data_IF_398852244750
#
_entry.id   IF_398852244750
#
_cell.length_a   1.000
_cell.length_b   1.000
_cell.length_c   1.000
_cell.angle_alpha   90.00
_cell.angle_beta   90.00
_cell.angle_gamma   90.00
#
_symmetry.space_group_name_H-M   'P 1'
#
loop_
_entity.id
_entity.type
_entity.pdbx_description
1 polymer ?
#
# COMPACT_ATOMS: atom_id res chain seq x y z
N UNK A 1 1.97 1.03 -9.32
CA UNK A 1 3.56 1.52 -8.85
C UNK A 1 4.58 0.25 -9.59
N UNK A 2 5.81 0.87 -9.39
CA UNK A 2 6.47 0.15 -10.21
C UNK A 2 7.38 -0.64 -8.72
N UNK A 3 8.28 -1.58 -8.98
CA UNK A 3 8.80 -1.82 -7.70
C UNK A 3 10.63 -2.32 -8.44
N UNK A 4 11.70 -1.93 -7.87
CA UNK A 4 12.99 -1.85 -8.36
C UNK A 4 13.61 -3.20 -7.37
N UNK A 5 13.19 -4.04 -7.94
CA UNK A 5 13.86 -5.32 -6.69
C UNK A 5 15.35 -5.46 -6.23
N UNK A 6 16.36 -4.75 -7.17
CA UNK A 6 18.01 -5.19 -6.66
C UNK A 6 18.50 -3.82 -7.52
N UNK A 7 19.38 -3.64 -6.80
CA UNK A 7 20.86 -2.87 -7.42
C UNK A 7 21.20 -3.28 -8.62
N UNK A 8 21.18 -2.45 -9.43
CA UNK A 8 21.68 -3.09 -10.84
C UNK A 8 21.91 -1.96 -12.07
N UNK A 9 21.97 -2.07 -12.98
CA UNK A 9 22.40 -1.09 -14.71
C UNK A 9 21.53 -1.06 -15.45
N UNK A 10 20.78 -2.35 -15.17
CA UNK A 10 19.55 -2.75 -16.45
C UNK A 10 18.21 -2.33 -16.12
N UNK A 11 17.66 -2.07 -14.89
CA UNK A 11 16.28 -2.38 -14.26
C UNK A 11 15.68 -0.89 -13.89
N UNK A 12 14.53 0.17 -15.15
CA UNK A 12 14.46 0.92 -15.33
C UNK A 12 13.11 1.32 -16.11
N UNK A 13 12.45 1.72 -15.65
CA UNK A 13 10.71 2.33 -16.53
C UNK A 13 11.39 3.55 -17.44
N UNK A 14 11.42 3.38 -18.64
CA UNK A 14 11.50 4.62 -19.65
C UNK A 14 9.88 5.13 -19.84
N UNK A 15 9.85 6.37 -19.38
CA UNK A 15 8.61 7.15 -19.22
C UNK A 15 8.61 7.82 -20.85
N UNK A 16 7.33 7.79 -21.31
CA UNK A 16 6.94 8.13 -22.66
C UNK A 16 5.91 9.61 -23.10
N UNK A 17 6.39 10.83 -22.44
CA UNK A 17 5.46 11.68 -22.22
C UNK A 17 5.47 12.59 -23.81
N UNK A 18 4.50 13.15 -24.05
CA UNK A 18 3.95 13.76 -25.21
C UNK A 18 4.46 15.27 -25.24
N UNK A 19 5.88 15.72 -25.67
CA UNK A 19 6.25 17.01 -25.38
C UNK A 19 5.98 18.08 -27.05
N UNK A 20 5.46 19.00 -26.74
CA UNK A 20 4.83 19.22 -28.60
C UNK A 20 6.32 20.40 -28.46
N UNK A 21 6.85 21.29 -27.35
CA UNK A 21 7.47 22.73 -27.41
C UNK A 21 7.91 22.56 -26.49
N UNK A 22 10.03 22.94 -26.29
CA UNK A 22 10.86 23.28 -25.19
C UNK A 22 10.36 23.69 -24.13
N UNK A 23 10.33 22.96 -23.22
CA UNK A 23 10.35 23.07 -22.06
C UNK A 23 11.13 24.60 -21.39
N UNK A 24 10.57 25.43 -20.95
CA UNK A 24 10.77 26.70 -20.28
C UNK A 24 10.34 26.74 -18.45
N UNK A 25 9.30 25.83 -18.22
CA UNK A 25 9.13 25.65 -16.63
C UNK A 25 8.78 24.10 -16.70
N UNK A 26 9.06 23.19 -15.63
CA UNK A 26 8.82 22.13 -15.30
C UNK A 26 8.25 22.18 -13.82
N UNK A 27 7.27 20.90 -13.84
CA UNK A 27 6.79 20.36 -12.30
C UNK A 27 6.97 19.08 -12.14
N UNK A 28 7.84 18.69 -11.87
CA UNK A 28 7.84 16.62 -11.70
C UNK A 28 7.47 16.12 -10.03
N UNK A 29 6.75 15.19 -9.86
CA UNK A 29 5.86 14.99 -8.51
C UNK A 29 6.37 13.58 -8.45
N UNK A 30 6.64 12.82 -7.60
CA UNK A 30 6.79 11.26 -7.14
C UNK A 30 6.12 10.81 -5.99
N UNK A 31 5.89 9.87 -5.55
CA UNK A 31 5.76 9.05 -4.45
C UNK A 31 7.22 8.05 -4.15
N UNK A 32 8.19 8.08 -3.22
CA UNK A 32 9.06 7.23 -3.01
C UNK A 32 8.85 6.41 -1.76
N UNK A 33 9.24 5.03 -2.21
CA UNK A 33 9.82 4.42 -0.30
C UNK A 33 11.38 3.85 -1.06
N UNK A 34 12.18 4.02 -0.30
CA UNK A 34 13.90 3.22 -0.21
C UNK A 34 14.07 2.96 0.66
N UNK A 35 15.02 1.99 1.31
CA UNK A 35 15.64 1.74 2.65
C UNK A 35 17.31 2.21 2.17
N UNK A 36 17.25 2.31 0.99
CA UNK A 36 18.72 2.34 0.78
C UNK A 36 19.33 3.41 1.62
N UNK A 37 20.80 3.06 1.59
CA UNK A 37 21.56 3.69 2.55
C UNK A 37 22.41 4.93 1.66
N UNK A 38 22.69 4.67 0.77
CA UNK A 38 23.54 5.19 -0.05
C UNK A 38 22.76 6.17 -1.28
N UNK A 39 23.22 7.20 -2.00
CA UNK A 39 22.85 8.22 -2.91
C UNK A 39 22.39 6.73 -4.26
N UNK A 40 20.60 7.45 -4.98
CA UNK A 40 20.06 6.55 -5.99
C UNK A 40 19.45 7.74 -6.58
N UNK A 41 18.97 7.69 -8.02
CA UNK A 41 18.06 7.69 -8.80
C UNK A 41 16.72 7.80 -8.67
N UNK A 42 16.19 9.02 -8.73
CA UNK A 42 14.59 8.81 -8.75
C UNK A 42 14.06 9.72 -9.92
N UNK A 43 14.33 10.18 -10.35
CA UNK A 43 13.78 10.56 -12.16
C UNK A 43 15.63 11.33 -12.99
N UNK A 44 15.58 10.46 -13.76
CA UNK A 44 16.68 10.89 -14.58
C UNK A 44 16.13 11.31 -16.18
N UNK A 45 16.88 12.89 -16.69
CA UNK A 45 15.72 13.17 -18.03
C UNK A 45 17.17 13.48 -18.65
N UNK A 46 17.40 12.73 -19.68
CA UNK A 46 19.15 13.70 -20.48
C UNK A 46 17.92 13.44 -21.82
N UNK A 47 19.23 14.86 -22.30
CA UNK A 47 18.99 15.09 -23.69
C UNK A 47 20.26 15.14 -25.04
N UNK A 48 20.34 15.25 -26.24
CA UNK A 48 21.52 14.86 -26.78
C UNK A 48 22.92 15.99 -25.96
N UNK A 49 22.53 16.98 -26.01
CA UNK A 49 23.40 17.92 -25.31
C UNK A 49 23.19 18.21 -23.88
N UNK A 50 22.52 17.37 -23.25
CA UNK A 50 23.05 17.37 -21.09
C UNK A 50 22.55 15.92 -20.85
N UNK A 51 23.32 14.89 -19.84
CA UNK A 51 22.78 13.60 -19.62
C UNK A 51 21.76 14.01 -18.45
N UNK A 52 22.14 15.75 -17.57
CA UNK A 52 21.45 15.85 -16.52
C UNK A 52 20.64 17.38 -16.78
N UNK A 53 19.48 16.97 -17.77
CA UNK A 53 18.54 17.79 -18.60
C UNK A 53 17.32 17.80 -17.35
N UNK A 54 16.94 16.80 -16.61
CA UNK A 54 16.48 17.11 -15.39
C UNK A 54 16.58 15.93 -14.55
N UNK A 55 17.36 15.94 -13.39
CA UNK A 55 17.46 15.17 -12.41
C UNK A 55 17.35 15.27 -11.16
N UNK A 56 16.88 14.23 -10.55
CA UNK A 56 16.43 14.48 -9.31
C UNK A 56 17.26 13.06 -8.33
N UNK A 57 18.62 13.46 -7.69
CA UNK A 57 19.11 12.65 -6.91
C UNK A 57 18.87 12.68 -5.45
N UNK A 58 18.40 11.61 -4.76
CA UNK A 58 18.26 11.57 -3.39
C UNK A 58 19.62 11.00 -2.75
N UNK A 59 20.35 11.29 -1.75
CA UNK A 59 21.45 10.72 -0.61
C UNK A 59 21.07 10.73 0.79
N UNK A 60 20.47 9.86 1.16
CA UNK A 60 19.98 9.52 2.70
C UNK A 60 21.00 10.54 3.69
N UNK A 61 20.25 10.64 4.74
CA UNK A 61 19.27 10.92 5.08
C UNK A 61 18.02 11.83 4.96
N UNK A 62 18.88 13.15 4.06
CA UNK A 62 18.43 13.98 4.10
C UNK A 62 18.60 15.29 3.12
N UNK A 63 19.53 14.78 1.77
CA UNK A 63 20.32 15.80 0.70
C UNK A 63 19.68 15.12 -0.49
N UNK A 64 19.05 16.20 -1.14
CA UNK A 64 18.52 15.94 -2.46
C UNK A 64 19.25 16.88 -3.36
N UNK A 65 19.90 16.60 -4.26
CA UNK A 65 20.80 16.85 -5.69
C UNK A 65 19.30 17.07 -6.56
N UNK A 66 19.24 18.37 -6.75
CA UNK A 66 18.28 18.46 -8.45
C UNK A 66 18.96 19.52 -8.96
N UNK A 67 19.06 18.96 -10.35
CA UNK A 67 19.52 19.27 -11.52
C UNK A 67 18.98 19.65 -12.87
N UNK A 68 18.53 20.84 -13.65
CA UNK A 68 18.19 21.14 -14.57
C UNK A 68 18.94 22.32 -15.88
N UNK A 69 18.77 21.07 -16.55
CA UNK A 69 20.10 21.61 -17.90
C UNK A 69 21.11 21.95 -17.40
N UNK A 70 21.80 20.63 -16.61
CA UNK A 70 23.26 21.04 -15.90
C UNK A 70 24.52 21.85 -16.92
N UNK A 71 24.48 23.20 -16.42
CA UNK A 71 25.55 23.87 -17.21
C UNK A 71 26.84 24.12 -15.96
N UNK A 72 26.61 23.56 -14.64
CA UNK A 72 27.55 23.97 -13.45
C UNK A 72 27.00 24.37 -12.51
N UNK A 73 25.49 24.70 -12.37
CA UNK A 73 25.12 24.57 -11.03
C UNK A 73 23.33 24.11 -11.00
N UNK A 74 23.74 23.22 -9.86
CA UNK A 74 22.55 22.25 -9.74
C UNK A 74 21.94 22.81 -8.35
N UNK A 75 20.48 22.95 -7.76
CA UNK A 75 20.32 22.96 -6.86
C UNK A 75 20.67 21.91 -5.73
N UNK A 76 20.97 22.24 -4.29
CA UNK A 76 21.99 21.25 -3.12
C UNK A 76 20.68 21.50 -2.19
N UNK A 77 19.79 20.41 -1.64
CA UNK A 77 18.50 20.68 -1.27
C UNK A 77 19.29 19.75 0.37
N UNK A 78 19.25 20.56 1.69
CA UNK A 78 18.99 19.96 2.74
C UNK A 78 17.69 19.91 3.38
N UNK A 79 17.31 18.44 3.55
CA UNK A 79 15.95 18.46 4.37
C UNK A 79 15.84 18.14 5.76
N UNK A 80 14.67 18.88 6.91
CA UNK A 80 15.05 18.66 7.67
C UNK A 80 14.01 17.20 8.54
N UNK A 81 13.45 16.44 7.51
CA UNK A 81 13.34 15.46 7.52
C UNK A 81 13.84 14.18 8.34
N UNK A 82 13.91 13.72 9.75
CA UNK A 82 14.29 12.46 10.70
C UNK A 82 13.93 11.56 10.90
N UNK A 83 12.37 11.53 10.11
CA UNK A 83 11.18 10.22 10.47
C UNK A 83 11.78 9.25 9.65
N UNK A 84 10.95 8.09 10.62
CA UNK A 84 11.82 6.64 9.82
C UNK A 84 11.62 6.60 8.67
N UNK A 85 12.05 5.58 7.96
CA UNK A 85 11.96 5.31 6.68
C UNK A 85 10.27 5.03 6.01
N UNK A 86 9.59 5.89 5.91
CA UNK A 86 8.48 5.59 4.97
C UNK A 86 8.36 6.43 3.90
N UNK A 87 7.33 6.25 2.86
CA UNK A 87 6.87 6.59 1.94
C UNK A 87 7.09 8.28 1.92
N UNK A 88 7.54 8.51 0.62
CA UNK A 88 8.47 10.24 0.37
C UNK A 88 7.77 11.06 -0.70
N UNK A 89 6.55 11.80 -0.55
CA UNK A 89 5.99 12.41 -1.91
C UNK A 89 7.32 13.72 -2.15
N UNK A 90 8.03 13.90 -3.32
CA UNK A 90 8.73 14.69 -3.75
C UNK A 90 8.62 15.06 -4.32
N UNK A 91 8.33 16.49 -4.79
CA UNK A 91 7.95 17.28 -6.14
C UNK A 91 9.13 18.64 -5.90
N UNK A 92 9.82 18.62 -7.80
CA UNK A 92 10.75 20.05 -8.08
C UNK A 92 9.71 20.79 -9.16
N UNK A 93 10.10 21.70 -8.91
CA UNK A 93 9.43 22.97 -9.59
C UNK A 93 10.93 23.76 -10.48
N UNK A 94 10.99 24.25 -11.48
CA UNK A 94 11.65 25.01 -12.13
C UNK A 94 10.96 26.29 -12.96
N UNK A 95 11.25 27.12 -13.20
CA UNK A 95 10.95 28.58 -13.69
C UNK A 95 11.85 29.28 -15.07
N UNK A 96 12.20 28.84 -15.78
CA UNK A 96 13.36 30.01 -16.70
C UNK A 96 13.17 30.91 -16.71
N UNK A 97 12.41 31.60 -16.03
CA UNK A 97 12.20 33.16 -16.60
C UNK A 97 12.74 33.75 -15.13
N UNK A 98 12.83 33.00 -14.19
CA UNK A 98 13.56 33.11 -13.17
C UNK A 98 14.91 32.29 -12.53
N UNK A 99 14.71 31.43 -13.24
CA UNK A 99 16.18 30.18 -12.84
C UNK A 99 15.24 29.49 -11.59
N UNK A 100 14.61 29.74 -10.62
CA UNK A 100 14.45 29.32 -9.04
C UNK A 100 14.09 27.71 -9.62
N UNK A 101 14.48 26.89 -8.38
CA UNK A 101 14.43 25.53 -8.57
C UNK A 101 13.94 25.45 -7.06
N UNK A 102 12.95 24.90 -6.60
CA UNK A 102 12.37 24.03 -5.59
C UNK A 102 12.05 22.99 -5.56
N UNK A 103 12.37 22.47 -4.52
CA UNK A 103 12.29 21.62 -3.74
C UNK A 103 10.94 21.18 -3.08
N UNK A 104 9.63 20.30 -2.77
CA UNK A 104 8.53 20.11 -1.78
C UNK A 104 9.12 18.66 -0.99
N UNK A 105 9.11 18.67 -0.38
CA UNK A 105 9.04 17.16 0.88
C UNK A 105 7.83 16.76 1.62
N UNK A 106 7.00 15.81 0.99
CA UNK A 106 6.01 15.89 1.96
C UNK A 106 4.59 17.23 1.99
N UNK A 107 4.57 18.01 1.48
CA UNK A 107 4.08 19.33 0.98
C UNK A 107 5.10 20.20 1.91
N UNK A 108 5.99 20.11 2.40
CA UNK A 108 7.21 21.14 3.04
C UNK A 108 8.22 21.59 1.68
N UNK A 109 7.75 22.93 1.81
CA UNK A 109 8.83 23.79 0.49
C UNK A 109 10.69 24.10 1.26
N UNK A 110 10.99 23.62 0.39
CA UNK A 110 12.48 23.72 0.62
C UNK A 110 13.42 24.47 -0.81
N UNK A 111 13.66 25.76 -0.79
CA UNK A 111 14.21 26.49 -1.78
C UNK A 111 15.57 26.46 -2.10
N UNK A 112 16.26 26.22 -3.27
CA UNK A 112 17.54 25.56 -3.39
C UNK A 112 18.10 25.92 -4.35
N UNK A 113 17.53 26.95 -4.96
CA UNK A 113 18.61 28.47 -5.85
C UNK A 113 18.21 28.46 -7.19
N UNK A 114 19.04 29.27 -7.52
CA UNK A 114 18.81 29.67 -8.77
C UNK A 114 19.47 28.89 -9.74
N UNK A 115 19.21 28.14 -11.35
CA UNK A 115 19.94 26.98 -12.61
C UNK A 115 18.98 27.76 -13.57
N UNK A 116 20.26 27.54 -14.21
CA UNK A 116 19.46 27.45 -16.11
C UNK A 116 18.63 28.31 -16.31
N UNK A 117 18.78 29.66 -15.83
CA UNK A 117 18.25 31.65 -16.27
C UNK A 117 17.76 31.18 -17.37
N UNK A 118 16.68 31.28 -18.48
CA UNK A 118 16.81 31.93 -19.85
C UNK A 118 16.87 30.45 -20.62
N UNK A 119 17.28 29.11 -20.54
CA UNK A 119 17.57 27.64 -21.13
C UNK A 119 15.91 27.22 -21.16
N UNK A 120 16.36 26.16 -21.61
CA UNK A 120 14.98 25.36 -22.44
C UNK A 120 15.55 23.74 -21.90
N UNK A 121 14.56 23.25 -21.47
CA UNK A 121 14.74 21.78 -21.60
C UNK A 121 14.13 21.10 -23.07
N UNK A 122 14.87 20.65 -24.15
CA UNK A 122 14.63 20.23 -25.08
C UNK A 122 13.20 19.20 -25.29
N UNK A 123 12.52 19.39 -26.48
CA UNK A 123 11.38 17.96 -26.58
C UNK A 123 12.00 16.77 -26.64
N UNK A 124 12.81 16.52 -27.40
CA UNK A 124 13.72 15.40 -27.09
C UNK A 124 14.56 14.99 -25.74
N UNK A 125 13.49 14.98 -25.05
CA UNK A 125 14.03 14.45 -23.96
C UNK A 125 13.80 12.96 -23.19
N UNK A 126 14.95 11.84 -22.58
CA UNK A 126 14.75 10.63 -22.54
C UNK A 126 14.55 10.65 -21.34
N UNK A 127 13.65 10.10 -20.27
CA UNK A 127 12.88 10.65 -19.04
C UNK A 127 13.13 9.05 -18.79
N UNK A 128 13.62 8.53 -17.91
CA UNK A 128 13.76 7.80 -16.70
C UNK A 128 13.91 7.71 -15.40
N UNK A 129 13.03 6.19 -15.02
CA UNK A 129 12.88 6.08 -13.25
C UNK A 129 13.79 4.88 -13.02
N UNK A 130 14.27 4.47 -12.14
CA UNK A 130 15.16 3.72 -11.89
C UNK A 130 16.82 3.43 -11.72
N UNK A 131 17.18 4.64 -12.44
CA UNK A 131 18.89 5.10 -13.26
C UNK A 131 18.94 6.35 -13.11
N UNK A 132 20.17 6.45 -13.11
CA UNK A 132 20.94 7.92 -13.34
C UNK A 132 21.48 7.85 -15.15
N UNK A 133 21.21 8.67 -15.76
CA UNK A 133 21.68 8.79 -17.51
C UNK A 133 23.09 9.27 -17.53
N UNK A 134 24.28 8.87 -17.40
CA UNK A 134 25.43 9.43 -18.00
C UNK A 134 25.37 9.83 -19.09
N UNK A 135 24.63 9.51 -20.00
CA UNK A 135 24.41 9.62 -21.22
C UNK A 135 23.01 9.59 -21.98
N UNK A 136 22.68 9.82 -23.05
CA UNK A 136 21.28 10.29 -23.37
C UNK A 136 20.60 8.83 -23.69
N UNK A 137 19.65 8.14 -23.00
CA UNK A 137 18.98 7.09 -22.90
C UNK A 137 20.11 6.06 -22.80
N UNK A 138 21.41 6.25 -21.73
CA UNK A 138 22.07 5.29 -21.38
C UNK A 138 22.98 5.54 -20.67
N UNK A 139 24.05 4.85 -20.36
CA UNK A 139 25.84 5.15 -19.15
C UNK A 139 25.27 5.15 -17.53
N UNK A 140 24.34 4.15 -17.50
CA UNK A 140 24.37 3.23 -16.41
C UNK A 140 25.04 2.97 -15.57
N UNK A 141 25.37 3.58 -14.17
CA UNK A 141 25.84 2.52 -13.19
C UNK A 141 24.78 2.16 -11.65
N UNK A 142 24.82 0.92 -11.73
CA UNK A 142 24.25 0.20 -10.69
C UNK A 142 24.29 0.67 -8.94
N UNK A 143 26.06 1.66 -9.23
CA UNK A 143 25.68 1.99 -7.67
C UNK A 143 24.55 3.53 -7.99
N UNK A 144 24.34 3.92 -8.74
CA UNK A 144 23.18 4.99 -8.82
C UNK A 144 21.64 4.75 -8.44
N UNK A 145 21.54 3.20 -9.04
CA UNK A 145 20.05 3.00 -9.17
C UNK A 145 19.44 3.02 -7.82
N UNK A 146 17.65 3.20 -8.20
CA UNK A 146 16.86 3.06 -7.31
C UNK A 146 16.80 1.14 -6.71
N UNK A 147 16.70 1.13 -5.66
CA UNK A 147 15.95 -0.22 -5.14
C UNK A 147 14.63 0.28 -4.41
N UNK A 148 13.51 -0.42 -4.41
CA UNK A 148 12.29 0.37 -3.67
C UNK A 148 11.14 0.56 -4.50
N UNK A 149 10.47 1.22 -4.47
CA UNK A 149 9.38 1.68 -4.97
C UNK A 149 8.56 2.81 -5.03
N UNK A 150 8.22 3.00 -6.80
CA UNK A 150 7.73 4.77 -7.12
C UNK A 150 6.16 4.43 -7.45
N UNK A 151 5.62 5.56 -7.23
CA UNK A 151 4.27 5.70 -7.71
C UNK A 151 3.85 7.41 -7.71
N UNK A 152 2.76 7.41 -8.08
CA UNK A 152 2.42 8.78 -8.59
C UNK A 152 3.27 10.10 -9.03
N UNK A 153 3.96 9.28 -10.33
CA UNK A 153 5.02 9.88 -11.00
C UNK A 153 4.00 10.90 -12.15
N UNK A 154 4.12 12.31 -12.00
CA UNK A 154 3.60 13.52 -12.37
C UNK A 154 4.61 14.50 -12.77
N UNK A 155 3.91 15.23 -13.95
CA UNK A 155 5.19 16.18 -14.70
C UNK A 155 4.18 17.19 -15.44
N UNK A 156 4.46 17.98 -15.38
CA UNK A 156 4.38 19.98 -15.68
C UNK A 156 4.59 21.21 -17.09
N UNK A 157 3.98 20.94 -17.66
CA UNK A 157 4.89 22.28 -18.25
C UNK A 157 4.89 23.69 -17.85
N UNK A 158 4.48 23.51 -16.65
CA UNK A 158 4.53 25.26 -15.40
C UNK A 158 4.54 24.50 -14.50
N UNK A 159 5.16 25.99 -13.49
CA UNK A 159 5.63 25.98 -11.76
C UNK A 159 4.16 25.78 -10.88
N UNK A 160 3.80 24.42 -10.14
CA UNK A 160 3.21 23.98 -9.24
C UNK A 160 2.97 25.05 -8.23
N UNK A 161 1.99 25.98 -7.87
CA UNK A 161 1.79 26.50 -6.66
C UNK A 161 1.97 25.26 -5.46
N UNK A 162 1.89 26.20 -3.90
CA UNK A 162 1.65 25.53 -3.21
C UNK A 162 0.15 24.58 -2.89
N UNK A 163 -0.96 24.90 -3.50
CA UNK A 163 -2.17 24.53 -3.26
C UNK A 163 -1.96 23.35 -4.19
N UNK A 164 -2.00 23.81 -5.30
CA UNK A 164 -1.55 22.49 -6.85
C UNK A 164 -1.03 21.65 -5.60
N UNK A 165 0.64 21.72 -5.37
CA UNK A 165 1.18 20.95 -4.40
C UNK A 165 -0.12 19.49 -3.46
N UNK A 166 -0.78 20.17 -3.18
CA UNK A 166 -1.51 19.95 -2.06
C UNK A 166 -2.68 19.31 -2.94
N UNK A 167 -3.04 19.60 -3.93
CA UNK A 167 -4.08 18.59 -4.72
C UNK A 167 -3.14 17.69 -5.52
N UNK A 168 -2.26 17.73 -5.50
CA UNK A 168 -1.20 16.59 -6.47
C UNK A 168 -0.98 15.51 -5.04
N UNK A 169 -1.21 15.75 -4.08
CA UNK A 169 -0.69 15.01 -2.89
C UNK A 169 -2.16 14.19 -2.44
N UNK A 170 -3.64 14.82 -2.63
CA UNK A 170 -5.01 14.18 -2.60
C UNK A 170 -4.96 13.50 -3.67
N UNK A 171 -4.57 13.76 -5.43
CA UNK A 171 -4.82 12.74 -6.33
C UNK A 171 -5.93 13.81 -6.85
N UNK A 172 -6.03 14.98 -6.64
CA UNK A 172 -7.38 16.03 -7.87
C UNK A 172 -6.51 16.49 -8.38
N UNK A 173 -4.92 16.95 -8.88
CA UNK A 173 -4.68 17.11 -9.35
C UNK A 173 -3.26 16.29 -10.45
N UNK A 174 -3.23 16.07 -11.70
CA UNK A 174 -3.04 15.25 -12.86
C UNK A 174 -1.81 15.95 -13.93
N UNK A 175 -0.59 15.38 -13.84
CA UNK A 175 0.37 16.17 -14.83
C UNK A 175 0.01 16.42 -16.58
N UNK A 176 -0.05 17.57 -17.58
CA UNK A 176 -0.04 17.52 -18.38
C UNK A 176 0.84 16.93 -19.25
N UNK A 177 2.21 16.48 -18.93
CA UNK A 177 3.27 16.08 -19.72
C UNK A 177 3.04 14.86 -19.19
N UNK A 178 3.13 13.98 -17.91
CA UNK A 178 2.98 12.88 -17.50
C UNK A 178 1.76 12.90 -16.78
N UNK A 179 0.92 12.15 -16.86
CA UNK A 179 -0.50 11.48 -15.86
C UNK A 179 0.11 10.26 -15.32
N UNK A 180 0.38 9.91 -14.27
CA UNK A 180 -0.15 8.57 -13.22
C UNK A 180 -0.66 7.57 -14.27
N UNK A 181 -1.98 7.81 -14.17
CA UNK A 181 -3.42 7.23 -14.44
C UNK A 181 -3.62 6.86 -16.04
N UNK A 182 -2.39 7.42 -16.88
CA UNK A 182 -2.67 7.14 -17.96
C UNK A 182 -1.07 7.60 -18.86
N UNK A 183 -0.19 7.00 -17.88
CA UNK A 183 1.31 6.70 -18.14
C UNK A 183 1.45 5.80 -19.17
N UNK A 184 2.22 6.31 -20.27
CA UNK A 184 2.92 5.74 -21.44
C UNK A 184 4.16 5.51 -20.89
N UNK A 185 4.71 4.12 -20.89
CA UNK A 185 5.82 3.81 -20.77
C UNK A 185 6.45 2.27 -20.97
N UNK A 186 7.80 2.10 -20.98
CA UNK A 186 8.17 0.37 -21.13
C UNK A 186 9.41 0.22 -20.10
N UNK A 187 8.86 -0.58 -19.86
CA UNK A 187 10.08 -1.44 -18.60
C UNK A 187 11.35 -2.19 -19.64
N UNK A 188 12.48 -2.16 -18.78
CA UNK A 188 13.85 -3.00 -19.25
C UNK A 188 14.01 -3.62 -18.09
N UNK A 189 14.30 -4.59 -17.89
CA UNK A 189 14.71 -5.38 -16.37
C UNK A 189 13.88 -6.15 -15.94
N UNK A 190 14.47 -6.39 -14.39
CA UNK A 190 13.09 -7.02 -13.32
C UNK A 190 12.38 -5.97 -13.21
N UNK A 191 12.03 -4.99 -13.39
CA UNK A 191 11.05 -4.44 -12.26
C UNK A 191 9.47 -4.67 -12.93
N UNK A 192 9.26 -4.56 -11.35
CA UNK A 192 7.74 -5.08 -11.16
C UNK A 192 6.74 -4.20 -11.63
N UNK A 193 5.36 -4.77 -11.25
CA UNK A 193 4.26 -3.35 -11.73
C UNK A 193 3.09 -4.49 -10.83
N UNK A 194 3.25 -3.54 -9.78
CA UNK A 194 1.97 -3.77 -8.59
C UNK A 194 0.82 -2.61 -8.70
N UNK A 195 -0.14 -3.07 -8.49
CA UNK A 195 -1.52 -2.21 -8.68
C UNK A 195 -1.54 -1.17 -6.85
N UNK A 196 -1.33 0.02 -7.37
CA UNK A 196 -1.30 1.06 -6.04
C UNK A 196 -2.29 0.97 -5.06
N UNK A 197 -3.46 0.08 -5.30
CA UNK A 197 -4.93 0.16 -4.55
C UNK A 197 -4.41 -1.31 -3.71
N UNK A 198 -3.49 -1.52 -3.16
CA UNK A 198 -3.40 -2.76 -2.05
C UNK A 198 -3.74 -2.60 -0.53
N UNK A 199 -3.99 -1.15 -0.25
CA UNK A 199 -3.81 -0.51 1.25
C UNK A 199 -5.31 -0.46 1.73
N UNK A 200 -5.77 -1.29 2.93
CA UNK A 200 -7.31 -1.27 3.24
C UNK A 200 -7.87 0.04 4.32
N UNK A 201 -6.35 0.60 4.41
CA UNK A 201 -6.82 1.79 5.22
C UNK A 201 -7.95 3.45 4.49
N UNK A 202 -8.71 3.28 5.22
CA UNK A 202 -9.98 4.04 5.15
C UNK A 202 -11.09 3.54 3.93
N UNK A 203 -10.95 2.16 3.59
CA UNK A 203 -11.39 1.38 2.66
C UNK A 203 -12.80 0.30 3.18
N UNK A 204 -13.40 0.15 2.68
CA UNK A 204 -14.78 -0.61 3.02
C UNK A 204 -14.93 -1.66 2.12
N UNK A 205 -15.20 -2.75 2.21
CA UNK A 205 -15.49 -4.11 1.39
C UNK A 205 -16.54 -4.04 1.14
N UNK A 206 -17.87 -4.01 -0.09
CA UNK A 206 -19.25 -3.60 0.30
C UNK A 206 -19.42 -5.55 -0.36
N UNK A 207 -20.06 -5.98 -0.27
CA UNK A 207 -20.43 -7.23 -0.87
C UNK A 207 -22.45 -7.41 -0.62
N UNK A 208 -22.21 -6.79 -2.04
CA UNK A 208 -23.93 -6.56 -2.57
C UNK A 208 -24.82 -7.92 -2.86
N UNK A 209 -24.24 -9.35 -2.52
CA UNK A 209 -25.26 -10.15 -3.04
C UNK A 209 -24.56 -11.30 -2.62
N UNK A 210 -25.51 -12.24 -2.17
CA UNK A 210 -24.97 -13.65 -1.85
C UNK A 210 -24.47 -14.26 -3.02
N UNK A 211 -23.25 -14.94 -2.96
CA UNK A 211 -22.68 -15.29 -4.18
C UNK A 211 -21.89 -16.77 -3.96
N UNK A 212 -21.07 -17.26 -4.07
CA UNK A 212 -19.99 -18.58 -4.32
C UNK A 212 -18.80 -17.90 -4.92
N UNK A 213 -18.74 -16.80 -5.63
CA UNK A 213 -17.49 -16.09 -6.28
C UNK A 213 -16.98 -14.74 -5.67
N UNK A 214 -17.70 -14.38 -4.99
CA UNK A 214 -17.15 -12.85 -4.60
C UNK A 214 -16.92 -12.84 -3.45
N UNK A 215 -15.70 -12.53 -3.51
CA UNK A 215 -14.66 -12.51 -2.39
C UNK A 215 -13.09 -11.54 -2.06
N UNK A 216 -12.53 -11.24 -1.31
CA UNK A 216 -11.26 -10.66 -1.61
C UNK A 216 -10.22 -11.71 -0.35
N UNK A 217 -9.17 -11.84 -1.25
CA UNK A 217 -8.10 -12.74 -0.66
C UNK A 217 -6.62 -11.93 -0.31
N UNK A 218 -6.74 -11.94 0.81
CA UNK A 218 -5.68 -11.10 1.84
C UNK A 218 -4.09 -12.22 1.54
N UNK A 219 -3.00 -11.80 1.76
CA UNK A 219 -1.80 -12.08 0.89
C UNK A 219 -0.94 -11.38 2.16
N UNK A 220 -0.95 -11.82 3.75
CA UNK A 220 0.04 -11.20 4.22
C UNK A 220 1.36 -12.55 4.18
N UNK A 221 2.53 -11.84 4.86
CA UNK A 221 3.89 -12.76 4.78
C UNK A 221 4.04 -13.02 6.19
N UNK A 222 3.33 -14.80 6.24
CA UNK A 222 3.46 -15.34 7.33
C UNK A 222 4.55 -16.30 7.14
N UNK A 223 6.13 -16.66 8.13
CA UNK A 223 7.04 -17.03 7.42
C UNK A 223 7.45 -18.24 8.64
N UNK A 224 6.29 -18.65 9.83
CA UNK A 224 6.30 -19.41 10.65
C UNK A 224 5.04 -19.98 10.95
N UNK A 225 4.93 -20.98 11.61
CA UNK A 225 3.63 -21.67 11.78
C UNK A 225 3.00 -20.75 13.07
N UNK A 226 1.81 -20.58 12.90
CA UNK A 226 1.24 -19.60 14.12
C UNK A 226 0.49 -20.60 15.39
N UNK A 227 1.23 -20.17 16.46
CA UNK A 227 0.39 -20.77 17.67
C UNK A 227 -0.32 -19.97 18.51
N UNK A 228 -0.05 -18.38 17.92
CA UNK A 228 -0.86 -17.63 18.64
C UNK A 228 -1.41 -17.01 17.57
N UNK A 229 -2.51 -16.69 17.72
CA UNK A 229 -3.67 -15.63 16.49
C UNK A 229 -4.51 -14.66 17.28
N UNK A 230 -4.45 -13.42 17.06
CA UNK A 230 -6.25 -12.39 16.94
C UNK A 230 -5.65 -12.25 15.60
N UNK A 231 -7.75 -11.82 15.51
CA UNK A 231 -8.23 -11.03 14.32
C UNK A 231 -8.75 -10.48 14.88
N UNK A 232 -9.30 -9.25 14.26
CA UNK A 232 -9.77 -8.00 14.92
C UNK A 232 -10.75 -7.69 13.22
N UNK A 233 -12.00 -7.74 13.19
CA UNK A 233 -12.56 -6.89 11.75
C UNK A 233 -13.67 -5.83 12.27
N UNK A 234 -14.27 -4.94 11.87
CA UNK A 234 -15.48 -4.11 11.62
C UNK A 234 -16.26 -5.09 10.15
N UNK A 235 -17.97 -5.43 10.94
CA UNK A 235 -18.76 -5.49 9.67
C UNK A 235 -20.12 -5.11 10.00
N UNK A 236 -20.71 -4.79 9.17
CA UNK A 236 -22.49 -4.29 9.05
C UNK A 236 -22.93 -5.37 7.84
N UNK A 237 -23.99 -5.54 8.29
CA UNK A 237 -24.78 -6.71 7.62
C UNK A 237 -26.54 -6.78 8.14
N UNK A 238 -27.25 -6.45 7.30
CA UNK A 238 -28.61 -7.68 7.95
C UNK A 238 -28.97 -9.05 7.67
N UNK A 239 -28.06 -9.68 7.66
CA UNK A 239 -27.93 -11.09 7.53
C UNK A 239 -29.15 -11.78 8.07
N UNK A 240 -30.03 -12.45 8.44
CA UNK A 240 -30.28 -13.14 9.00
C UNK A 240 -30.16 -14.74 9.30
N UNK A 241 -29.64 -15.22 8.31
CA UNK A 241 -28.86 -16.64 8.13
C UNK A 241 -27.38 -16.54 8.64
N UNK A 242 -26.59 -17.62 8.58
CA UNK A 242 -25.69 -18.12 9.17
C UNK A 242 -24.71 -17.64 7.84
N UNK A 243 -23.49 -16.96 8.27
CA UNK A 243 -22.73 -16.68 6.86
C UNK A 243 -20.71 -16.17 7.68
N UNK A 244 -19.84 -15.96 6.83
CA UNK A 244 -18.49 -16.06 7.08
C UNK A 244 -17.73 -14.25 6.85
N UNK A 245 -17.63 -13.83 8.10
CA UNK A 245 -16.77 -13.13 8.24
C UNK A 245 -15.23 -13.10 7.49
N UNK A 246 -14.19 -14.01 8.36
CA UNK A 246 -13.03 -14.00 7.94
C UNK A 246 -12.90 -15.78 8.26
N UNK A 247 -11.95 -16.70 6.67
CA UNK A 247 -11.78 -17.42 6.94
C UNK A 247 -10.33 -17.49 6.20
N UNK A 248 -9.65 -18.16 6.97
CA UNK A 248 -8.06 -19.04 6.96
C UNK A 248 -8.38 -20.32 6.91
N UNK A 249 -7.53 -21.09 5.76
CA UNK A 249 -7.46 -22.21 5.36
C UNK A 249 -5.74 -22.83 4.98
N UNK A 250 -5.90 -24.02 5.63
CA UNK A 250 -4.03 -24.40 5.00
C UNK A 250 -4.31 -25.58 4.36
N UNK A 251 -3.63 -26.12 3.69
CA UNK A 251 -3.36 -27.83 2.99
C UNK A 251 -4.08 -28.64 3.79
N UNK A 252 -5.08 -29.35 3.67
CA UNK A 252 -5.48 -30.01 4.69
C UNK A 252 -6.70 -29.67 5.56
N UNK A 253 -6.54 -28.67 5.87
CA UNK A 253 -7.78 -27.87 7.10
C UNK A 253 -8.09 -26.65 6.44
N UNK A 254 -9.72 -27.09 5.73
CA UNK A 254 -10.06 -25.46 5.51
C UNK A 254 -10.37 -24.52 6.19
N UNK A 255 -11.05 -25.11 7.57
CA UNK A 255 -11.36 -24.18 8.85
C UNK A 255 -9.81 -24.31 9.50
N UNK A 256 -8.66 -23.91 8.92
CA UNK A 256 -7.75 -23.65 10.35
C UNK A 256 -7.96 -22.63 11.14
N UNK A 257 -8.86 -21.44 10.84
CA UNK A 257 -9.27 -20.41 11.70
C UNK A 257 -10.46 -19.86 10.62
N UNK A 258 -11.42 -19.79 11.31
CA UNK A 258 -12.89 -19.45 10.97
C UNK A 258 -13.66 -18.48 11.82
N UNK A 259 -14.56 -17.48 11.67
CA UNK A 259 -15.10 -16.45 12.16
C UNK A 259 -16.17 -16.74 11.49
N UNK A 260 -17.13 -17.53 12.09
CA UNK A 260 -18.73 -18.08 11.35
C UNK A 260 -20.09 -17.44 12.62
N UNK A 261 -20.55 -16.49 12.21
CA UNK A 261 -21.68 -15.52 12.86
C UNK A 261 -22.91 -16.82 12.46
N UNK A 262 -24.18 -17.17 12.84
CA UNK A 262 -25.14 -17.72 13.11
C UNK A 262 -26.15 -17.17 13.56
N UNK A 263 -26.90 -16.10 13.31
CA UNK A 263 -28.12 -15.22 13.89
C UNK A 263 -28.80 -16.07 14.18
N UNK A 264 -29.80 -15.52 15.49
CA UNK A 264 -29.77 -14.34 16.20
C UNK A 264 -28.68 -14.27 16.80
N UNK A 265 -27.70 -15.18 17.82
CA UNK A 265 -27.03 -15.30 18.97
C UNK A 265 -26.06 -16.07 18.77
N UNK A 266 -25.82 -16.84 18.01
CA UNK A 266 -24.27 -17.70 17.87
C UNK A 266 -23.20 -17.28 17.29
N UNK A 267 -21.59 -16.85 17.76
CA UNK A 267 -20.28 -17.44 16.85
C UNK A 267 -19.76 -18.37 17.02
N UNK A 268 -19.91 -18.93 16.25
CA UNK A 268 -18.51 -20.56 16.02
C UNK A 268 -17.40 -19.87 15.27
N UNK A 269 -16.13 -20.18 16.06
CA UNK A 269 -14.89 -20.38 16.01
C UNK A 269 -14.71 -21.19 15.92
N UNK A 270 -13.61 -21.23 14.63
CA UNK A 270 -13.11 -23.16 14.69
C UNK A 270 -11.57 -22.64 14.49
N UNK A 271 -10.93 -23.67 14.84
CA UNK A 271 -9.25 -23.34 15.12
C UNK A 271 -8.83 -25.12 14.67
N UNK A 272 -7.96 -25.27 13.38
CA UNK A 272 -8.51 -26.64 12.88
C UNK A 272 -9.28 -27.31 12.66
N UNK A 273 -10.23 -26.96 12.14
CA UNK A 273 -11.17 -28.46 12.17
C UNK A 273 -12.18 -28.48 13.42
N UNK A 274 -12.00 -27.80 14.98
CA UNK A 274 -12.33 -28.09 15.81
C UNK A 274 -12.82 -26.97 15.81
N UNK A 275 -14.50 -26.57 16.54
CA UNK A 275 -15.21 -25.12 16.64
C UNK A 275 -15.48 -25.47 18.48
N UNK A 276 -15.51 -23.96 18.86
CA UNK A 276 -16.73 -23.53 19.65
C UNK A 276 -17.11 -22.10 19.77
N UNK A 277 -18.88 -22.91 20.40
CA UNK A 277 -19.54 -21.72 20.22
C UNK A 277 -19.57 -20.55 20.98
N UNK A 278 -19.95 -19.54 20.75
CA UNK A 278 -20.25 -18.55 21.65
C UNK A 278 -21.55 -18.30 21.78
N UNK A 279 -22.39 -18.47 22.33
CA UNK A 279 -23.63 -17.32 23.02
C UNK A 279 -23.54 -15.90 22.90
N UNK A 280 -23.78 -15.04 21.92
CA UNK A 280 -24.12 -13.69 21.77
C UNK A 280 -24.96 -12.92 21.84
N UNK A 281 -25.14 -11.90 22.16
CA UNK A 281 -26.20 -10.66 22.24
C UNK A 281 -27.09 -11.05 20.96
N UNK A 282 -28.72 -10.71 21.20
CA UNK A 282 -29.27 -10.76 20.06
C UNK A 282 -29.22 -9.46 19.45
N UNK A 283 -28.94 -8.90 18.21
CA UNK A 283 -27.99 -7.44 18.07
C UNK A 283 -29.45 -6.26 17.41
N UNK A 284 -28.83 -5.41 17.62
CA UNK A 284 -29.73 -4.01 16.51
C UNK A 284 -28.53 -3.95 15.28
N UNK A 285 -29.20 -3.37 14.52
CA UNK A 285 -28.31 -3.80 13.17
C UNK A 285 -27.99 -2.11 13.27
N UNK A 286 -26.10 -2.50 13.39
CA UNK A 286 -25.25 -1.17 13.48
C UNK A 286 -23.90 -2.13 13.30
N UNK A 287 -22.97 -1.05 12.91
CA UNK A 287 -21.26 -1.27 13.00
C UNK A 287 -20.78 -2.16 14.04
N UNK A 288 -20.05 -3.42 13.71
CA UNK A 288 -20.09 -4.47 14.63
C UNK A 288 -18.48 -4.23 14.90
N UNK A 289 -17.33 -4.08 15.84
CA UNK A 289 -16.18 -4.73 15.80
C UNK A 289 -15.97 -5.53 16.44
N UNK A 290 -15.56 -6.82 15.92
CA UNK A 290 -15.71 -8.48 16.18
C UNK A 290 -13.79 -8.37 16.50
N UNK A 291 -13.35 -8.85 17.87
CA UNK A 291 -12.41 -9.55 17.90
C UNK A 291 -12.05 -11.15 18.41
N UNK A 292 -11.49 -12.12 18.14
CA UNK A 292 -11.14 -13.37 18.42
C UNK A 292 -9.95 -13.75 18.25
N UNK A 293 -9.15 -14.23 19.66
CA UNK A 293 -7.80 -14.99 20.13
C UNK A 293 -7.60 -16.29 20.35
N UNK A 294 -6.79 -16.15 20.06
CA UNK A 294 -6.50 -17.88 20.56
C UNK A 294 -4.81 -18.28 20.76
N UNK A 295 -4.80 -19.07 21.83
CA UNK A 295 -3.59 -19.35 22.56
C UNK A 295 -3.29 -20.95 22.46
N UNK A 296 -2.51 -21.30 21.36
CA UNK A 296 -2.27 -22.55 21.23
C UNK A 296 -1.48 -23.11 22.57
N UNK A 297 -0.83 -22.52 23.76
CA UNK A 297 -0.34 -23.05 24.96
C UNK A 297 -1.61 -23.24 26.41
N UNK A 298 -2.34 -22.73 25.83
CA UNK A 298 -3.56 -22.85 27.31
C UNK A 298 -4.98 -23.40 26.23
N UNK A 299 -4.92 -23.24 25.05
CA UNK A 299 -5.97 -23.73 24.09
C UNK A 299 -6.85 -22.42 24.37
N UNK A 300 -6.79 -21.45 24.97
CA UNK A 300 -7.77 -20.45 25.50
C UNK A 300 -7.95 -19.54 23.90
N UNK A 301 -9.75 -19.77 24.08
CA UNK A 301 -10.24 -18.70 22.32
C UNK A 301 -10.62 -17.47 23.52
N UNK A 302 -10.47 -16.43 23.12
CA UNK A 302 -11.93 -15.25 23.15
C UNK A 302 -11.91 -14.48 22.29
N UNK A 303 -13.33 -13.91 22.40
CA UNK A 303 -13.98 -13.48 21.58
C UNK A 303 -14.40 -12.08 22.47
N UNK A 304 -14.56 -11.13 21.36
CA UNK A 304 -14.66 -9.53 21.79
C UNK A 304 -15.95 -9.35 20.58
N UNK A 305 -16.80 -8.38 21.09
CA UNK A 305 -17.88 -7.44 20.27
C UNK A 305 -18.05 -6.25 20.65
N UNK A 306 -17.49 -5.07 20.24
CA UNK A 306 -18.07 -4.22 20.52
C UNK A 306 -16.79 -3.52 21.75
N UNK A 307 -15.71 -4.29 22.27
CA UNK A 307 -15.14 -3.97 23.54
C UNK A 307 -15.42 -4.83 24.39
N UNK A 308 -16.74 -5.62 24.76
CA UNK A 308 -17.43 -6.58 25.52
C UNK A 308 -16.56 -7.98 25.59
N UNK A 309 -15.92 -8.36 26.40
CA UNK A 309 -15.24 -9.86 26.42
C UNK A 309 -16.62 -10.59 27.09
N UNK A 310 -16.73 -11.84 25.96
CA UNK A 310 -17.60 -13.14 26.39
C UNK A 310 -16.99 -14.37 27.08
N UNK A 311 -17.36 -15.52 27.73
CA UNK A 311 -17.33 -16.45 28.61
C UNK A 311 -16.56 -17.43 27.55
N UNK A 312 -14.75 -17.02 27.95
CA UNK A 312 -13.60 -17.83 27.37
C UNK A 312 -13.85 -19.06 26.95
N UNK A 313 -13.58 -19.78 25.49
CA UNK A 313 -13.33 -21.26 25.32
C UNK A 313 -12.15 -21.76 25.38
N UNK A 314 -11.93 -23.08 25.21
CA UNK A 314 -10.86 -23.92 25.07
C UNK A 314 -10.53 -24.84 23.72
N UNK A 315 -9.84 -25.24 22.87
CA UNK A 315 -10.00 -25.67 21.85
C UNK A 315 -8.49 -25.85 21.50
N UNK A 316 -8.02 -26.77 20.59
CA UNK A 316 -6.89 -27.18 20.00
C UNK A 316 -5.09 -26.70 20.83
N UNK A 317 -5.34 -26.72 22.33
CA UNK A 317 -4.49 -26.66 22.83
C UNK A 317 -3.40 -27.56 22.19
N UNK A 318 -1.83 -26.63 21.99
CA UNK A 318 -0.53 -27.15 21.68
C UNK A 318 -0.87 -27.50 20.06
N UNK A 319 -1.60 -27.02 19.34
CA UNK A 319 -1.32 -27.22 17.93
C UNK A 319 -0.90 -25.93 17.32
N UNK A 320 -0.86 -25.67 16.26
CA UNK A 320 -0.33 -24.77 15.30
C UNK A 320 -1.32 -24.61 13.73
N UNK A 321 -1.48 -23.16 13.55
CA UNK A 321 -1.55 -23.30 11.84
C UNK A 321 -0.62 -22.65 11.08
N UNK A 322 -0.52 -23.91 10.16
CA UNK A 322 0.37 -23.68 9.02
C UNK A 322 0.70 -22.50 8.94
N UNK A 323 2.44 -22.54 8.03
CA UNK A 323 2.70 -21.38 7.41
C UNK A 323 2.31 -20.82 5.96
N UNK A 324 2.01 -22.24 5.18
CA UNK A 324 0.71 -21.70 3.94
C UNK A 324 -0.50 -21.56 4.00
N UNK A 325 -1.07 -20.61 3.77
CA UNK A 325 -2.36 -20.09 4.40
C UNK A 325 -3.01 -19.91 3.00
N UNK A 326 -4.55 -19.84 3.00
CA UNK A 326 -5.29 -18.68 2.24
C UNK A 326 -6.24 -18.06 3.33
N UNK A 327 -6.40 -16.89 2.83
CA UNK A 327 -7.12 -16.28 3.66
C UNK A 327 -7.73 -15.70 2.87
N UNK A 328 -9.17 -15.52 3.47
CA UNK A 328 -10.48 -14.96 2.45
C UNK A 328 -11.28 -13.98 3.13
N UNK A 329 -11.66 -13.07 2.71
CA UNK A 329 -13.03 -12.42 3.72
C UNK A 329 -14.36 -12.88 2.23
N UNK A 330 -15.60 -12.93 3.50
CA UNK A 330 -17.01 -13.03 2.55
C UNK A 330 -17.23 -14.13 2.37
N UNK A 331 -16.89 -15.57 2.34
CA UNK A 331 -16.59 -16.88 2.12
C UNK A 331 -16.11 -17.68 3.12
N UNK A 332 -16.76 -18.88 3.12
CA UNK A 332 -16.19 -19.72 4.02
C UNK A 332 -15.25 -20.58 2.96
N UNK A 333 -14.59 -21.14 3.37
CA UNK A 333 -13.70 -22.09 2.54
C UNK A 333 -13.38 -23.52 3.13
N UNK A 334 -14.77 -24.49 2.16
CA UNK A 334 -14.61 -25.93 1.92
C UNK A 334 -12.97 -26.40 1.24
N UNK A 335 -12.54 -25.88 0.68
CA UNK A 335 -11.24 -26.06 0.43
C UNK A 335 -9.76 -25.12 0.24
N UNK A 336 -8.87 -25.46 0.19
CA UNK A 336 -7.70 -24.51 0.29
C UNK A 336 -8.13 -23.77 -0.71
N UNK A 337 -8.00 -22.34 -0.50
CA UNK A 337 -8.48 -21.51 -1.51
C UNK A 337 -9.66 -21.25 -2.64
N UNK A 338 -10.70 -22.25 -2.10
CA UNK A 338 -12.01 -22.33 -2.90
C UNK A 338 -13.18 -23.00 -1.73
N UNK A 339 -14.04 -23.97 -2.87
CA UNK A 339 -15.36 -24.96 -2.30
C UNK A 339 -16.58 -23.93 -1.78
N UNK A 340 -16.31 -22.77 -2.13
CA UNK A 340 -16.82 -21.64 -1.62
C UNK A 340 -18.63 -21.73 -2.03
N UNK A 341 -19.43 -21.88 -1.07
CA UNK A 341 -20.87 -21.68 -0.99
C UNK A 341 -21.96 -20.46 -0.97
N UNK A 342 -22.94 -20.36 -1.46
CA UNK A 342 -23.23 -19.03 -1.45
C UNK A 342 -23.97 -18.86 -0.40
N UNK A 343 -24.81 -19.88 0.06
CA UNK A 343 -25.04 -20.20 1.62
C UNK A 343 -24.99 -19.69 2.54
N UNK A 344 -23.45 -19.63 3.00
CA UNK A 344 -22.42 -19.09 3.78
C UNK A 344 -21.48 -18.14 3.79
N UNK A 345 -21.79 -17.38 2.12
CA UNK A 345 -21.43 -15.98 1.95
C UNK A 345 -21.79 -14.85 2.66
N UNK A 346 -21.10 -13.93 3.05
CA UNK A 346 -21.28 -12.39 3.53
C UNK A 346 -21.85 -12.22 2.52
N UNK A 347 -22.75 -10.82 2.84
CA UNK A 347 -23.86 -9.67 2.72
C UNK A 347 -23.46 -8.43 3.36
N UNK A 348 -22.66 -7.76 3.00
CA UNK A 348 -22.95 -6.51 3.17
C UNK A 348 -21.65 -5.72 3.57
N UNK A 349 -20.95 -5.20 4.40
CA UNK A 349 -19.73 -4.47 4.74
C UNK A 349 -18.86 -4.85 5.58
N UNK A 350 -17.21 -5.18 5.69
CA UNK A 350 -16.08 -5.09 5.56
C UNK A 350 -14.97 -4.23 5.98
N UNK A 351 -14.69 -3.33 7.24
CA UNK A 351 -13.63 -2.96 7.34
C UNK A 351 -13.13 -3.35 8.03
N UNK A 352 -11.17 -2.27 8.43
CA UNK A 352 -10.86 -2.34 9.47
C UNK A 352 -10.43 -4.04 9.57
N UNK A 353 -9.81 -4.67 9.12
CA UNK A 353 -9.51 -5.99 9.41
C UNK A 353 -7.74 -6.26 9.30
N UNK A 354 -7.59 -6.76 10.60
CA UNK A 354 -6.42 -6.73 11.43
C UNK A 354 -6.12 -8.16 11.80
N UNK A 355 -4.74 -8.65 11.51
CA UNK A 355 -4.36 -10.04 12.11
C UNK A 355 -3.13 -10.16 13.02
N UNK A 356 -2.59 -10.22 14.27
CA UNK A 356 -1.67 -10.80 15.15
C UNK A 356 -1.07 -11.72 15.04
N UNK A 357 0.64 -12.49 15.36
CA UNK A 357 0.40 -13.75 15.77
C UNK A 357 0.80 -13.75 17.37
N UNK A 358 -0.02 -12.95 17.98
CA UNK A 358 0.03 -13.00 19.37
C UNK A 358 -1.59 -12.86 19.84
N UNK A 359 -1.64 -12.77 20.73
CA UNK A 359 -3.08 -12.66 21.91
C UNK A 359 -2.86 -11.51 22.62
N UNK A 360 -3.72 -10.63 21.84
CA UNK A 360 -4.00 -9.22 21.90
C UNK A 360 -4.92 -9.01 23.96
N UNK A 361 -4.18 -8.36 24.61
CA UNK A 361 -4.68 -7.50 25.74
C UNK A 361 -5.97 -7.04 25.48
N UNK A 362 -6.87 -6.91 26.87
CA UNK A 362 -7.99 -6.24 26.58
C UNK A 362 -7.51 -4.91 26.13
N UNK A 363 -6.33 -4.00 26.77
CA UNK A 363 -6.15 -2.98 26.80
C UNK A 363 -5.60 -2.75 25.33
N UNK A 364 -5.08 -3.38 24.09
CA UNK A 364 -4.96 -3.80 23.11
C UNK A 364 -6.03 -4.01 22.36
N UNK A 365 -7.08 -4.51 22.12
CA UNK A 365 -8.60 -4.43 21.99
C UNK A 365 -9.41 -3.48 21.74
N UNK A 366 -8.83 -2.38 22.59
CA UNK A 366 -9.65 -0.92 22.68
C UNK A 366 -8.78 0.05 22.10
N UNK A 367 -7.61 -0.24 22.02
CA UNK A 367 -6.47 0.68 21.07
C UNK A 367 -6.47 0.54 19.84
N UNK A 368 -7.52 -1.06 19.18
CA UNK A 368 -7.71 -1.49 18.11
C UNK A 368 -8.96 -0.64 17.41
N UNK A 369 -9.85 -0.54 18.44
CA UNK A 369 -11.19 0.32 18.36
C UNK A 369 -10.64 1.66 18.19
N UNK A 370 -10.08 2.07 18.80
CA UNK A 370 -9.94 3.68 18.85
C UNK A 370 -8.80 3.84 17.26
N UNK A 371 -8.61 2.97 16.95
CA UNK A 371 -7.36 2.90 15.76
C UNK A 371 -6.24 3.12 15.94
N UNK A 372 -5.60 3.08 17.22
CA UNK A 372 -4.48 3.30 17.63
C UNK A 372 -3.21 2.47 17.69
N UNK A 373 -3.63 0.66 17.11
CA UNK A 373 -2.98 -0.55 17.14
C UNK A 373 -3.60 -0.94 16.39
N UNK A 374 -2.48 -1.57 15.79
CA UNK A 374 -2.40 -2.47 13.83
C UNK A 374 -1.65 -3.99 14.04
N UNK A 375 -1.74 -4.49 13.07
CA UNK A 375 -1.91 -5.73 12.88
C UNK A 375 -0.53 -6.23 12.54
N UNK A 376 0.47 -7.25 13.10
CA UNK A 376 1.72 -7.24 12.42
C UNK A 376 1.71 -8.28 11.45
N UNK A 377 0.31 -8.92 11.22
CA UNK A 377 0.51 -10.09 10.11
C UNK A 377 -0.41 -9.69 9.19
N UNK A 378 -1.50 -9.32 9.92
CA UNK A 378 -2.31 -8.21 8.79
C UNK A 378 -2.26 -6.58 9.09
N UNK A 379 -1.77 -5.84 8.28
CA UNK A 379 -1.55 -4.24 8.18
C UNK A 379 -1.93 -3.37 7.23
N UNK A 380 -3.25 -2.54 7.82
CA UNK A 380 -3.89 -2.09 6.96
C UNK A 380 -3.22 -1.35 5.25
N UNK A 381 -2.00 -0.92 6.21
CA UNK A 381 -0.94 0.09 5.21
C UNK A 381 -0.41 -0.69 4.29
N UNK A 382 0.07 -2.27 4.46
CA UNK A 382 1.25 -2.99 3.39
C UNK A 382 0.72 -4.23 3.21
N UNK A 383 -0.79 -5.27 3.51
CA UNK A 383 -1.06 -6.47 3.31
C UNK A 383 -1.49 -6.10 1.96
N UNK A 384 -1.25 -6.80 1.02
CA UNK A 384 -2.04 -7.23 -0.42
C UNK A 384 -2.96 -7.60 -0.83
N UNK A 385 -3.58 -7.37 -0.90
CA UNK A 385 -5.26 -7.75 -0.97
C UNK A 385 -5.96 -8.30 -2.99
N UNK A 386 -6.59 -9.27 -3.43
CA UNK A 386 -6.91 -9.15 -4.62
C UNK A 386 -8.50 -8.92 -4.59
N UNK A 387 -9.15 -8.22 -5.33
CA UNK A 387 -10.74 -8.34 -5.30
C UNK A 387 -10.99 -9.81 -6.21
N UNK A 388 -11.97 -11.34 -5.99
CA UNK A 388 -12.81 -11.55 -6.97
C UNK A 388 -13.93 -11.96 -7.10
N UNK A 389 -14.80 -11.55 -8.16
CA UNK A 389 -16.37 -11.40 -8.07
C UNK A 389 -16.84 -10.15 -7.92
N UNK A 390 -18.02 -9.65 -7.64
CA UNK A 390 -18.61 -8.49 -7.32
C UNK A 390 -18.37 -8.10 -5.95
N UNK A 391 -17.51 -6.97 -5.27
CA UNK A 391 -17.07 -6.44 -4.36
C UNK A 391 -16.30 -5.18 -5.00
N UNK A 392 -17.48 -4.24 -3.90
CA UNK A 392 -17.04 -2.67 -4.16
C UNK A 392 -16.19 -2.27 -3.34
N UNK A 393 -15.27 -0.84 -3.78
CA UNK A 393 -14.71 -0.41 -2.38
C UNK A 393 -15.62 0.88 -2.47
N UNK A 394 -16.02 1.21 -1.13
CA UNK A 394 -16.32 2.69 -0.14
C UNK A 394 -15.47 3.48 0.41
N UNK A 395 -15.08 4.58 0.40
CA UNK A 395 -14.19 5.52 1.56
C UNK A 395 -15.21 4.61 3.09
N UNK A 396 -14.72 5.18 4.06
CA UNK A 396 -15.23 4.96 5.19
C UNK A 396 -15.84 5.86 5.38
N UNK A 397 -17.17 5.82 5.87
CA UNK A 397 -17.83 6.76 6.40
C UNK A 397 -17.49 7.80 7.65
#
# INVERSE_FOLDING_TARGET
>A
MFVFPKETNTDRVILRPTITRPLQKVSACLHTYSELSRGYCLLSGATSKSSDALLIMFYPPSRYNVYVNYINQGGNFLTTDSEPLDWRHTCVTWDSDTGLVQLWVNGQLYPGGVSSKGSSIETAISLILGQEQDSYGGGFDATQSFVGEISDVHMWDYVLTPEDIRKVTSGDLHGNILSWKSLLYEIKGEVLIQPKNLHMENKVFVFPKGTNTAHVILRPTITRPLQKVSVCLRSYTDLSRPYTLFSLATPGKDNAFLIYLQPPNNCSIYINQEHTIFKTDSESLDWRHICVSWDSNTGLVQLWINGKLYPRRVSMKGSSIATETSIVLGQEQDCFGGGFEASQSFVGEISDVHMWDYVLTPRDVKNVIYGSLHGNVIHLKSVVYEIKGEVLIQPKP
#
